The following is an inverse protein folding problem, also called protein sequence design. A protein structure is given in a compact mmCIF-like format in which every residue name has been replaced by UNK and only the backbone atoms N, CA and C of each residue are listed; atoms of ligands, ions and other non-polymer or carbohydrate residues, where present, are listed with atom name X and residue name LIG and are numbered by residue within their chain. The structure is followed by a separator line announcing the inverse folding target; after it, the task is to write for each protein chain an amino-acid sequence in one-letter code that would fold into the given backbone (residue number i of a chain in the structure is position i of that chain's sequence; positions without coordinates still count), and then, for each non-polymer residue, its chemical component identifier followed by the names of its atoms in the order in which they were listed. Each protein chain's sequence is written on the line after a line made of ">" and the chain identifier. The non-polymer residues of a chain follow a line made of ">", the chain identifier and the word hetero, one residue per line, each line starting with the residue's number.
data_IF_102544943764
#
_entry.id   IF_102544943764
#
_cell.length_a   1.000
_cell.length_b   1.000
_cell.length_c   1.000
_cell.angle_alpha   90.00
_cell.angle_beta   90.00
_cell.angle_gamma   90.00
#
_symmetry.space_group_name_H-M   'P 1'
#
loop_
_entity.id
_entity.type
_entity.pdbx_description
1 polymer ?
#
# COMPACT_ATOMS: atom_id res chain seq x y z
N UNK A 1 -15.99 4.37 -22.71
CA UNK A 1 -17.32 5.31 -21.76
C UNK A 1 -16.42 7.07 -21.47
N UNK A 2 -17.11 8.02 -21.78
CA UNK A 2 -16.38 9.28 -21.92
C UNK A 2 -17.47 10.11 -21.05
N UNK A 3 -17.40 10.70 -20.33
CA UNK A 3 -17.72 12.07 -19.13
C UNK A 3 -16.73 12.93 -18.31
N UNK A 4 -17.97 13.83 -17.85
CA UNK A 4 -17.11 14.72 -17.32
C UNK A 4 -17.40 14.49 -15.39
N UNK A 5 -16.44 14.45 -14.45
CA UNK A 5 -16.42 15.22 -13.25
C UNK A 5 -16.69 16.67 -12.59
N UNK A 6 -17.62 17.12 -12.03
CA UNK A 6 -17.32 18.40 -11.42
C UNK A 6 -17.28 18.32 -9.97
N UNK A 7 -16.23 19.27 -9.57
CA UNK A 7 -16.26 19.45 -8.55
C UNK A 7 -14.79 20.74 -7.68
N UNK A 8 -14.54 20.39 -7.00
CA UNK A 8 -12.84 20.58 -6.20
C UNK A 8 -12.24 20.09 -6.30
N UNK A 9 -11.01 20.28 -7.24
CA UNK A 9 -10.20 19.20 -7.51
C UNK A 9 -8.94 19.46 -6.76
N UNK A 10 -8.21 18.71 -6.31
CA UNK A 10 -6.82 17.97 -5.59
C UNK A 10 -6.33 16.94 -5.72
N UNK A 11 -5.15 17.39 -6.47
CA UNK A 11 -3.94 16.22 -7.20
C UNK A 11 -2.69 16.35 -7.03
N UNK A 12 -1.76 15.67 -6.42
CA UNK A 12 -0.26 15.75 -7.37
C UNK A 12 0.21 15.66 -8.44
N UNK A 13 1.08 16.81 -8.65
CA UNK A 13 2.07 16.93 -9.73
C UNK A 13 3.17 16.33 -9.60
N UNK A 14 3.72 16.68 -8.60
CA UNK A 14 5.08 15.89 -8.17
C UNK A 14 5.16 16.06 -6.29
N UNK A 15 6.47 16.29 -5.62
CA UNK A 15 6.53 15.60 -4.17
C UNK A 15 6.01 17.19 -3.27
N UNK A 16 6.61 18.34 -4.21
CA UNK A 16 5.92 19.41 -3.51
C UNK A 16 4.59 20.32 -3.91
N UNK A 17 4.27 19.92 -5.26
CA UNK A 17 2.98 20.20 -5.58
C UNK A 17 1.84 19.88 -5.55
N UNK A 18 0.66 19.97 -5.00
CA UNK A 18 -0.83 19.64 -5.46
C UNK A 18 -1.38 20.84 -5.91
N UNK A 19 -2.12 20.29 -7.53
CA UNK A 19 -2.74 21.15 -8.15
C UNK A 19 -4.25 21.27 -7.38
N UNK A 20 -4.64 22.63 -7.58
CA UNK A 20 -5.98 22.85 -6.78
C UNK A 20 -6.84 23.50 -7.80
N UNK A 21 -7.96 23.17 -8.18
CA UNK A 21 -8.96 24.13 -8.97
C UNK A 21 -10.55 23.91 -8.34
N UNK A 22 -10.79 25.02 -8.24
CA UNK A 22 -12.85 25.42 -7.49
C UNK A 22 -13.34 25.11 -8.68
N UNK A 23 -14.22 24.36 -8.31
CA UNK A 23 -15.56 24.41 -9.28
C UNK A 23 -14.89 23.84 -10.50
N UNK A 24 -14.18 22.69 -10.86
CA UNK A 24 -13.41 22.45 -12.25
C UNK A 24 -13.98 21.30 -12.62
N UNK A 25 -13.63 20.89 -13.97
CA UNK A 25 -13.89 19.80 -14.57
C UNK A 25 -13.19 18.26 -14.75
N UNK A 26 -12.86 17.19 -14.13
CA UNK A 26 -11.92 16.20 -15.14
C UNK A 26 -12.60 15.44 -15.83
N UNK A 27 -12.11 15.58 -17.18
CA UNK A 27 -12.53 14.68 -18.53
C UNK A 27 -12.33 13.43 -18.44
N UNK A 28 -12.90 12.17 -18.42
CA UNK A 28 -12.40 11.06 -18.34
C UNK A 28 -12.97 10.36 -19.28
N UNK A 29 -12.38 9.32 -20.25
CA UNK A 29 -12.62 8.82 -21.41
C UNK A 29 -11.76 7.03 -21.08
N UNK A 30 -12.12 6.28 -21.33
CA UNK A 30 -12.04 5.08 -21.02
C UNK A 30 -10.67 4.22 -19.92
N UNK A 31 -11.55 4.91 -19.54
CA UNK A 31 -10.87 4.91 -17.57
C UNK A 31 -9.67 5.60 -17.17
N UNK A 32 -9.44 6.84 -18.14
CA UNK A 32 -8.47 7.41 -17.97
C UNK A 32 -8.48 8.97 -18.13
N UNK A 33 -7.80 9.24 -17.50
CA UNK A 33 -8.09 11.08 -17.49
C UNK A 33 -7.05 11.59 -18.69
N UNK A 34 -8.24 12.58 -19.08
CA UNK A 34 -7.87 13.16 -20.41
C UNK A 34 -7.38 14.70 -20.07
N UNK A 35 -7.44 15.44 -19.43
CA UNK A 35 -7.70 16.75 -18.78
C UNK A 35 -8.73 17.39 -17.76
N UNK A 36 -7.91 18.42 -17.41
CA UNK A 36 -8.90 19.14 -16.08
C UNK A 36 -9.21 20.18 -16.77
N UNK A 37 -10.32 21.02 -16.63
CA UNK A 37 -10.53 22.26 -16.97
C UNK A 37 -11.23 22.98 -16.06
N UNK A 38 -11.32 24.65 -16.29
CA UNK A 38 -12.22 25.45 -15.13
C UNK A 38 -13.64 25.81 -16.39
N UNK A 39 -13.53 25.90 -17.21
CA UNK A 39 -14.78 25.68 -18.11
C UNK A 39 -14.73 24.93 -19.55
N UNK A 40 -15.39 24.45 -19.56
CA UNK A 40 -15.73 23.24 -20.78
C UNK A 40 -16.39 24.03 -21.99
N UNK A 41 -15.76 23.79 -23.31
CA UNK A 41 -16.03 23.82 -24.62
C UNK A 41 -17.48 23.33 -24.81
N UNK A 42 -18.52 24.06 -26.09
CA UNK A 42 -19.51 23.65 -25.95
C UNK A 42 -19.26 22.03 -26.63
N UNK A 43 -18.66 21.80 -27.06
CA UNK A 43 -18.41 20.29 -27.55
C UNK A 43 -18.30 19.36 -26.17
N UNK A 44 -17.42 19.46 -25.90
CA UNK A 44 -17.61 18.81 -24.26
C UNK A 44 -18.39 18.83 -23.20
N UNK A 45 -19.35 20.23 -23.74
CA UNK A 45 -20.85 20.32 -22.58
C UNK A 45 -22.00 19.04 -22.64
N UNK A 46 -21.87 18.93 -23.94
CA UNK A 46 -22.71 17.76 -24.19
C UNK A 46 -22.40 16.15 -23.66
N UNK A 47 -21.54 16.16 -22.80
CA UNK A 47 -20.99 14.83 -22.42
C UNK A 47 -21.84 14.89 -20.87
N UNK A 48 -21.90 13.78 -20.51
CA UNK A 48 -22.58 13.54 -18.63
C UNK A 48 -21.86 14.06 -18.11
N UNK A 49 -22.23 15.08 -17.00
CA UNK A 49 -21.62 15.41 -16.01
C UNK A 49 -22.20 14.80 -14.89
N UNK A 50 -20.97 14.25 -14.29
CA UNK A 50 -21.40 13.92 -12.73
C UNK A 50 -20.71 15.13 -11.55
N UNK A 51 -22.11 15.47 -10.87
CA UNK A 51 -21.95 16.90 -10.78
C UNK A 51 -21.17 16.73 -9.26
N UNK A 52 -20.40 16.72 -8.23
CA UNK A 52 -20.30 16.63 -7.49
C UNK A 52 -19.89 18.15 -6.68
N UNK A 53 -20.35 19.32 -7.28
CA UNK A 53 -20.04 20.95 -7.07
C UNK A 53 -20.01 20.83 -5.59
N UNK A 54 -19.09 21.55 -4.85
CA UNK A 54 -18.47 22.02 -3.28
C UNK A 54 -17.94 20.75 -2.78
N UNK A 55 -18.19 19.67 -3.48
CA UNK A 55 -17.76 18.05 -2.61
C UNK A 55 -15.64 18.24 -3.47
N UNK A 56 -15.12 17.80 -2.26
CA UNK A 56 -13.44 17.79 -2.60
C UNK A 56 -13.26 16.38 -3.55
N UNK A 57 -12.87 16.61 -4.32
CA UNK A 57 -12.44 15.20 -5.52
C UNK A 57 -10.94 15.04 -5.23
N UNK A 58 -10.26 14.11 -5.36
CA UNK A 58 -9.09 13.22 -4.70
C UNK A 58 -9.14 12.29 -5.94
N UNK A 59 -7.05 12.33 -6.23
CA UNK A 59 -7.00 10.74 -6.65
C UNK A 59 -7.07 9.58 -5.85
N UNK A 60 -7.06 8.72 -6.38
CA UNK A 60 -7.38 6.98 -5.26
C UNK A 60 -6.56 7.20 -4.80
N UNK A 61 -6.41 6.34 -3.49
CA UNK A 61 -5.19 6.30 -2.46
C UNK A 61 -4.87 5.42 -3.23
N UNK A 62 -3.53 4.16 -3.09
CA UNK A 62 -2.75 3.40 -2.85
C UNK A 62 -1.56 2.82 -1.46
N UNK A 63 -2.51 1.86 -0.80
CA UNK A 63 -2.10 1.02 0.15
C UNK A 63 -0.81 -0.07 -0.36
N UNK A 64 0.50 0.64 -0.20
CA UNK A 64 1.41 -0.83 -0.90
C UNK A 64 1.75 -1.32 0.04
N UNK A 65 1.18 -1.83 1.29
CA UNK A 65 1.58 -2.53 2.31
C UNK A 65 0.72 -3.02 3.65
N UNK A 66 -0.17 -4.03 3.50
CA UNK A 66 -1.20 -4.32 4.38
C UNK A 66 -1.50 -6.20 4.30
N UNK A 67 -1.96 -7.01 5.55
CA UNK A 67 -2.05 -8.02 5.70
C UNK A 67 -3.68 -8.30 5.99
N UNK A 68 -4.24 -9.23 5.12
CA UNK A 68 -5.55 -9.60 4.97
C UNK A 68 -5.76 -10.25 6.23
N UNK A 69 -5.20 -11.53 6.32
CA UNK A 69 -5.04 -12.82 7.20
C UNK A 69 -5.30 -11.97 8.99
N UNK A 70 -4.76 -10.44 8.99
CA UNK A 70 -4.13 -9.82 10.59
C UNK A 70 -5.29 -8.83 10.53
N UNK A 71 -6.23 -8.90 9.98
CA UNK A 71 -7.63 -7.83 10.06
C UNK A 71 -8.57 -8.38 10.98
N UNK A 72 -8.82 -9.40 11.39
CA UNK A 72 -9.74 -9.87 12.25
C UNK A 72 -9.38 -9.42 13.61
N UNK A 73 -8.24 -8.96 14.32
CA UNK A 73 -7.49 -8.44 15.38
C UNK A 73 -6.39 -7.46 15.64
N UNK A 74 -6.78 -6.80 14.27
CA UNK A 74 -6.14 -5.29 14.81
C UNK A 74 -6.29 -4.65 15.72
N UNK A 75 -5.56 -4.09 16.36
CA UNK A 75 -5.69 -3.15 17.13
C UNK A 75 -5.48 -3.86 18.42
N UNK A 76 -5.35 -4.94 18.91
CA UNK A 76 -5.44 -6.07 19.93
C UNK A 76 -3.33 -6.19 20.02
N UNK A 77 -3.10 -6.50 21.44
CA UNK A 77 -1.93 -6.57 22.08
C UNK A 77 -0.41 -5.34 21.35
N UNK A 78 -0.96 -4.02 20.79
CA UNK A 78 -0.21 -3.07 20.62
C UNK A 78 1.24 -2.89 21.48
N UNK A 79 1.09 -3.43 22.78
CA UNK A 79 2.12 -3.31 24.15
C UNK A 79 3.41 -4.15 24.11
N UNK A 80 3.39 -5.01 22.50
CA UNK A 80 4.64 -6.32 22.30
C UNK A 80 5.11 -5.53 21.03
N UNK A 81 6.53 -5.84 21.44
CA UNK A 81 7.55 -5.78 19.93
C UNK A 81 7.39 -6.61 19.03
N UNK A 82 7.61 -6.36 17.77
CA UNK A 82 7.59 -7.30 16.74
C UNK A 82 7.39 -8.61 16.57
N UNK A 83 8.67 -9.24 17.58
CA UNK A 83 9.00 -10.38 17.47
C UNK A 83 7.93 -11.13 18.44
N UNK A 84 7.87 -10.71 19.55
CA UNK A 84 6.75 -11.10 20.83
C UNK A 84 5.49 -11.24 19.87
N UNK A 85 5.22 -9.81 19.37
CA UNK A 85 3.39 -9.84 18.85
C UNK A 85 3.75 -11.12 17.42
N UNK A 86 4.65 -11.42 16.82
CA UNK A 86 4.67 -12.25 15.94
C UNK A 86 3.91 -13.42 16.03
N UNK A 87 5.09 -13.97 17.19
CA UNK A 87 4.65 -14.88 17.75
C UNK A 87 3.23 -15.00 18.76
N UNK A 88 3.20 -14.45 19.73
CA UNK A 88 1.76 -14.18 20.46
C UNK A 88 0.65 -14.21 19.65
N UNK A 89 0.51 -12.95 19.04
CA UNK A 89 -0.78 -12.70 18.36
C UNK A 89 -0.99 -13.16 16.81
N UNK A 90 0.14 -12.74 16.22
CA UNK A 90 0.33 -12.95 14.54
C UNK A 90 -0.16 -14.72 13.97
N UNK A 91 1.14 -15.15 13.98
CA UNK A 91 1.20 -16.70 13.49
C UNK A 91 0.09 -17.49 14.14
N UNK A 92 -0.36 -17.41 15.54
CA UNK A 92 -1.54 -18.57 15.79
C UNK A 92 -2.90 -18.28 14.93
N UNK A 93 -3.05 -16.90 14.44
CA UNK A 93 -4.29 -16.37 14.15
C UNK A 93 -4.20 -16.49 12.59
N UNK A 94 -3.05 -16.16 12.11
CA UNK A 94 -2.98 -16.85 10.24
C UNK A 94 -2.97 -18.53 10.14
N UNK A 95 -2.69 -19.41 11.39
CA UNK A 95 -3.07 -20.42 10.84
C UNK A 95 -4.56 -21.11 10.87
N UNK A 96 -5.24 -19.96 11.40
CA UNK A 96 -6.51 -20.33 11.46
C UNK A 96 -7.20 -20.65 9.87
N UNK A 97 -6.45 -19.81 8.92
CA UNK A 97 -6.90 -19.32 7.19
C UNK A 97 -6.79 -20.87 6.49
N UNK A 98 -5.85 -22.26 7.23
CA UNK A 98 -6.45 -23.55 6.82
C UNK A 98 -7.62 -23.77 6.55
N UNK A 99 -8.64 -23.23 7.46
CA UNK A 99 -9.78 -23.27 7.35
C UNK A 99 -10.63 -22.32 6.59
N UNK A 100 -11.16 -22.92 5.28
CA UNK A 100 -11.13 -22.12 4.09
C UNK A 100 -12.92 -20.93 4.52
N UNK A 101 -13.46 -21.71 5.59
CA UNK A 101 -14.60 -20.90 6.17
C UNK A 101 -14.79 -20.06 6.81
N UNK A 102 -13.56 -20.31 7.79
CA UNK A 102 -12.69 -19.39 8.47
C UNK A 102 -12.05 -18.24 7.84
N UNK A 103 -11.23 -18.48 6.94
CA UNK A 103 -10.58 -17.58 5.82
C UNK A 103 -11.85 -16.48 5.10
N UNK A 104 -12.82 -17.45 4.60
CA UNK A 104 -14.07 -16.25 3.60
C UNK A 104 -14.74 -15.59 5.02
N UNK A 105 -15.42 -15.96 5.62
CA UNK A 105 -15.99 -14.53 6.54
C UNK A 105 -14.49 -13.81 7.34
N UNK A 106 -13.96 -14.26 7.91
CA UNK A 106 -12.88 -13.14 7.62
C UNK A 106 -12.39 -12.10 6.58
N UNK A 107 -12.10 -12.71 5.53
CA UNK A 107 -11.71 -11.77 4.62
C UNK A 107 -12.93 -10.94 3.81
N UNK A 108 -14.12 -11.46 4.31
CA UNK A 108 -15.27 -10.50 3.51
C UNK A 108 -15.47 -9.57 4.79
N UNK A 109 -15.33 -9.23 5.59
CA UNK A 109 -15.26 -8.44 6.37
C UNK A 109 -14.25 -7.14 5.98
N UNK A 110 -13.05 -8.21 5.85
CA UNK A 110 -11.88 -7.13 5.54
C UNK A 110 -11.74 -6.58 3.93
N UNK A 111 -12.40 -6.68 3.11
CA UNK A 111 -12.85 -6.85 1.62
C UNK A 111 -14.00 -5.49 1.93
N UNK A 112 -15.23 -5.57 2.33
CA UNK A 112 -16.00 -5.01 2.80
C UNK A 112 -15.32 -3.30 3.06
N UNK A 113 -14.83 -3.11 4.84
CA UNK A 113 -13.87 -2.52 4.96
C UNK A 113 -13.43 -1.54 3.71
N UNK A 114 -12.26 -2.63 3.30
CA UNK A 114 -11.16 -1.78 2.36
C UNK A 114 -11.82 -1.15 1.20
N UNK A 115 -13.46 -1.75 0.38
CA UNK A 115 -13.82 -1.30 -0.27
C UNK A 115 -14.46 0.18 0.10
N UNK A 116 -15.06 0.40 1.49
CA UNK A 116 -15.41 1.35 1.94
C UNK A 116 -14.40 2.56 2.04
N UNK A 117 -13.11 2.41 2.27
CA UNK A 117 -11.74 2.84 2.86
C UNK A 117 -11.55 4.12 1.41
N UNK A 118 -10.84 4.90 1.77
CA UNK A 118 -10.08 5.77 0.77
C UNK A 118 -9.33 5.02 -0.71
N UNK A 119 -8.80 3.47 -0.23
CA UNK A 119 -7.76 2.78 -1.25
C UNK A 119 -8.32 2.70 -2.24
N UNK A 120 -8.01 2.87 -3.66
CA UNK A 120 -8.35 2.06 -4.73
C UNK A 120 -7.26 0.87 -5.47
N UNK A 121 -5.82 1.05 -5.10
CA UNK A 121 -5.32 0.45 -5.07
C UNK A 121 -4.42 -0.07 -3.85
N UNK A 122 -4.29 -1.67 -3.80
CA UNK A 122 -3.44 -2.48 -2.34
C UNK A 122 -2.40 -3.19 -3.01
N UNK A 123 -1.34 -3.80 -2.31
CA UNK A 123 -1.01 -4.92 -2.37
C UNK A 123 -0.91 -5.44 -1.02
N UNK A 124 -1.17 -6.36 -1.35
CA UNK A 124 -1.64 -7.28 -0.14
C UNK A 124 -1.22 -8.95 0.42
N UNK A 125 -0.25 -8.75 1.71
CA UNK A 125 -0.24 -10.45 2.31
C UNK A 125 -1.50 -10.85 2.66
N UNK A 126 -1.75 -11.96 1.83
CA UNK A 126 -2.74 -12.94 2.24
C UNK A 126 -1.99 -14.18 3.21
N UNK A 127 -2.18 -15.32 3.48
CA UNK A 127 -1.46 -16.46 3.98
C UNK A 127 -0.75 -17.91 3.48
N UNK A 128 -0.05 -18.07 4.02
CA UNK A 128 0.71 -19.30 3.25
C UNK A 128 -0.38 -20.09 2.46
N UNK A 129 -1.62 -20.59 2.82
CA UNK A 129 -2.31 -21.30 2.70
C UNK A 129 -3.47 -20.99 1.54
N UNK A 130 -3.03 -21.57 0.02
CA UNK A 130 -3.55 -21.63 -1.37
C UNK A 130 -4.79 -20.84 -1.26
N UNK A 131 -5.78 -22.03 -0.69
CA UNK A 131 -7.11 -21.90 -1.01
C UNK A 131 -7.83 -21.29 -0.24
N UNK A 132 -7.36 -20.49 0.95
CA UNK A 132 -7.51 -19.30 1.39
C UNK A 132 -7.16 -17.89 0.91
N UNK A 133 -5.95 -18.13 0.07
CA UNK A 133 -5.45 -16.91 -1.06
C UNK A 133 -6.54 -16.49 -2.01
N UNK A 134 -6.66 -17.63 -2.72
CA UNK A 134 -7.60 -17.93 -3.77
C UNK A 134 -8.97 -17.20 -3.58
N UNK A 135 -9.56 -17.67 -1.89
CA UNK A 135 -11.14 -17.33 -1.50
C UNK A 135 -10.68 -15.97 -1.99
N UNK A 136 -9.79 -15.07 -1.01
CA UNK A 136 -9.51 -13.65 -0.66
C UNK A 136 -9.25 -13.07 -2.41
N UNK A 137 -8.57 -13.15 -3.17
CA UNK A 137 -8.64 -13.11 -4.29
C UNK A 137 -9.88 -12.88 -5.41
N UNK A 138 -11.06 -13.83 -5.45
CA UNK A 138 -12.19 -14.06 -5.79
C UNK A 138 -12.93 -12.73 -4.95
N UNK A 139 -12.81 -12.62 -3.93
CA UNK A 139 -13.30 -11.53 -2.91
C UNK A 139 -13.33 -9.86 -3.54
N UNK A 140 -11.74 -10.31 -3.35
CA UNK A 140 -10.97 -9.09 -4.17
C UNK A 140 -11.56 -8.50 -5.71
N UNK A 141 -11.36 -9.39 -6.60
CA UNK A 141 -12.02 -9.26 -7.62
C UNK A 141 -13.31 -8.83 -8.08
N UNK A 142 -14.48 -8.83 -7.44
CA UNK A 142 -15.60 -8.39 -7.37
C UNK A 142 -16.02 -7.20 -7.32
N UNK A 143 -15.23 -6.63 -6.31
CA UNK A 143 -15.08 -5.23 -6.01
C UNK A 143 -14.71 -4.37 -6.89
N UNK A 144 -14.23 -4.66 -7.51
CA UNK A 144 -13.33 -3.71 -8.91
C UNK A 144 -11.98 -2.63 -8.19
N UNK A 145 -11.86 -3.25 -6.94
CA UNK A 145 -10.54 -2.64 -6.52
C UNK A 145 -9.82 -3.03 -7.23
N UNK A 146 -8.40 -2.17 -7.48
CA UNK A 146 -7.11 -3.29 -8.47
C UNK A 146 -6.38 -3.47 -7.45
N UNK A 147 -6.34 -5.09 -7.26
CA UNK A 147 -5.09 -5.11 -6.30
C UNK A 147 -4.03 -6.35 -6.68
N UNK A 148 -3.06 -6.50 -5.97
CA UNK A 148 -1.74 -7.42 -6.08
C UNK A 148 -1.97 -8.02 -4.90
N UNK A 149 -2.21 -9.29 -4.60
CA UNK A 149 -2.28 -9.86 -3.50
C UNK A 149 -1.38 -11.29 -3.50
N UNK A 150 -0.47 -11.68 -2.49
CA UNK A 150 0.55 -12.69 -2.79
C UNK A 150 0.27 -13.56 -1.34
N UNK A 151 0.43 -15.02 -1.89
CA UNK A 151 0.43 -16.02 -0.95
C UNK A 151 1.96 -16.53 -0.49
N UNK A 152 1.84 -15.95 0.60
CA UNK A 152 2.88 -15.84 1.67
C UNK A 152 4.14 -17.44 1.53
N UNK A 153 4.93 -17.04 1.46
CA UNK A 153 6.18 -18.38 1.59
C UNK A 153 7.31 -18.18 2.64
N UNK A 154 7.08 -19.00 3.51
CA UNK A 154 7.89 -19.52 5.16
C UNK A 154 7.60 -20.86 4.93
N UNK A 155 9.66 -21.36 4.87
CA UNK A 155 10.07 -22.39 5.15
C UNK A 155 11.21 -23.18 5.61
N UNK A 156 11.52 -21.78 6.64
CA UNK A 156 12.28 -22.23 8.03
C UNK A 156 11.77 -20.93 9.21
N UNK A 157 11.91 -21.16 10.16
CA UNK A 157 11.77 -20.27 11.42
C UNK A 157 10.63 -19.74 11.55
N UNK A 158 9.77 -20.81 11.31
CA UNK A 158 8.49 -19.97 12.07
C UNK A 158 8.13 -21.29 12.70
N UNK A 159 6.33 -21.29 13.10
CA UNK A 159 6.00 -22.22 14.00
C UNK A 159 5.57 -23.33 12.84
N UNK A 160 5.69 -24.40 13.70
CA UNK A 160 5.83 -26.07 12.36
C UNK A 160 4.53 -26.05 11.98
N UNK A 161 2.93 -25.23 12.72
CA UNK A 161 1.84 -25.33 11.85
C UNK A 161 1.74 -23.81 11.23
N UNK A 162 2.73 -23.53 11.32
CA UNK A 162 2.86 -22.18 9.96
C UNK A 162 3.63 -22.15 9.35
N UNK A 163 4.40 -23.51 8.69
CA UNK A 163 5.24 -23.19 7.89
C UNK A 163 5.54 -24.48 6.81
N UNK A 164 5.91 -24.22 5.84
CA UNK A 164 6.20 -24.85 4.59
C UNK A 164 7.53 -26.19 4.85
N UNK A 165 7.34 -27.53 4.42
CA UNK A 165 8.06 -28.34 5.25
C UNK A 165 9.60 -27.98 4.31
N UNK A 166 9.58 -27.39 2.99
CA UNK A 166 10.70 -27.25 2.35
C UNK A 166 10.26 -26.45 1.34
N UNK A 167 12.20 -25.72 0.77
CA UNK A 167 11.64 -25.26 -0.50
C UNK A 167 10.96 -25.58 -1.34
N UNK A 168 11.06 -26.86 -1.90
CA UNK A 168 10.49 -27.52 -2.92
C UNK A 168 9.08 -27.57 -2.98
N UNK A 169 8.44 -27.62 -1.26
CA UNK A 169 7.26 -27.33 -1.33
C UNK A 169 6.68 -26.02 -1.68
N UNK A 170 7.12 -25.15 -0.51
CA UNK A 170 6.79 -23.46 -1.00
C UNK A 170 6.62 -23.30 -2.36
N UNK A 171 7.78 -23.89 -2.80
CA UNK A 171 7.79 -23.18 -4.24
C UNK A 171 6.63 -24.04 -5.23
N UNK A 172 6.02 -25.56 -5.20
CA UNK A 172 5.36 -26.44 -5.85
C UNK A 172 3.43 -25.62 -5.28
N UNK A 173 3.81 -24.96 -4.26
CA UNK A 173 2.46 -24.66 -3.58
C UNK A 173 2.33 -22.87 -4.46
N UNK A 174 2.92 -22.25 -4.62
CA UNK A 174 3.32 -21.05 -5.25
C UNK A 174 2.92 -21.01 -6.80
N UNK A 175 3.62 -21.94 -7.24
CA UNK A 175 3.33 -22.58 -8.58
C UNK A 175 1.62 -23.04 -8.97
N UNK A 176 1.05 -24.14 -8.62
CA UNK A 176 -0.02 -24.01 -8.36
C UNK A 176 -0.95 -23.00 -8.13
N UNK A 177 -0.60 -22.52 -6.81
CA UNK A 177 -1.76 -21.03 -7.07
C UNK A 177 -1.48 -20.48 -7.88
N UNK A 178 -0.72 -19.96 -8.48
CA UNK A 178 -0.33 -19.15 -9.76
C UNK A 178 -1.42 -19.71 -11.26
N UNK A 179 -1.44 -20.76 -11.23
CA UNK A 179 -1.97 -22.03 -12.44
C UNK A 179 -3.53 -21.91 -12.16
N UNK A 180 -3.84 -21.59 -10.77
CA UNK A 180 -5.30 -21.73 -10.03
C UNK A 180 -6.27 -20.35 -10.19
N UNK A 181 -5.34 -19.49 -10.24
CA UNK A 181 -5.57 -18.37 -10.86
C UNK A 181 -6.71 -17.80 -12.45
N UNK A 182 -8.21 -17.78 -11.81
CA UNK A 182 -8.54 -17.36 -13.56
C UNK A 182 -8.15 -16.54 -14.09
N UNK A 183 -7.60 -16.95 -15.24
CA UNK A 183 -7.56 -15.93 -16.16
C UNK A 183 -8.41 -15.00 -16.67
N UNK A 184 -9.27 -14.90 -16.29
CA UNK A 184 -10.23 -13.31 -16.80
C UNK A 184 -10.36 -12.58 -15.65
N UNK A 185 -9.74 -12.99 -14.56
CA UNK A 185 -9.58 -11.63 -13.42
C UNK A 185 -8.94 -10.46 -13.96
N UNK A 186 -9.44 -9.32 -13.72
CA UNK A 186 -9.25 -7.96 -14.56
C UNK A 186 -8.48 -7.09 -13.20
N UNK A 187 -8.66 -6.76 -12.27
CA UNK A 187 -9.00 -6.36 -10.95
C UNK A 187 -7.93 -6.99 -10.17
N UNK A 188 -7.51 -8.31 -9.56
CA UNK A 188 -6.46 -8.78 -8.65
C UNK A 188 -5.33 -9.37 -9.73
N UNK A 189 -4.61 -9.36 -8.97
CA UNK A 189 -2.79 -9.92 -9.76
C UNK A 189 -2.50 -10.25 -8.48
N UNK A 190 -1.72 -11.66 -8.81
CA UNK A 190 -0.78 -12.01 -7.80
C UNK A 190 0.46 -11.35 -7.97
N UNK A 191 1.61 -11.40 -6.84
CA UNK A 191 2.43 -10.52 -6.48
C UNK A 191 3.36 -12.32 -5.34
N UNK A 192 4.78 -11.68 -6.08
CA UNK A 192 5.08 -12.94 -5.11
C UNK A 192 5.41 -12.38 -3.41
N UNK A 193 5.45 -13.83 -2.29
CA UNK A 193 5.35 -12.68 -1.33
C UNK A 193 6.07 -14.25 0.00
N UNK A 194 7.72 -13.68 -0.97
CA UNK A 194 8.38 -14.07 0.36
C UNK A 194 8.36 -13.61 2.22
N UNK A 195 7.67 -13.51 3.13
CA UNK A 195 7.51 -13.18 3.92
C UNK A 195 8.75 -11.93 4.72
N UNK A 196 9.96 -12.48 4.90
CA UNK A 196 10.85 -12.06 4.87
C UNK A 196 11.91 -12.88 5.00
N UNK A 197 12.99 -12.22 4.99
CA UNK A 197 14.51 -12.95 5.00
C UNK A 197 14.69 -14.49 6.25
N UNK A 198 14.51 -13.99 7.17
CA UNK A 198 14.14 -14.79 8.55
C UNK A 198 13.53 -16.28 8.30
N UNK A 199 12.46 -16.14 8.18
CA UNK A 199 11.64 -17.12 7.83
C UNK A 199 11.85 -17.81 6.32
N UNK A 200 12.94 -17.52 5.63
CA UNK A 200 12.55 -17.67 3.69
C UNK A 200 14.16 -18.75 3.67
N UNK A 201 14.35 -19.78 3.55
CA UNK A 201 15.76 -20.31 3.56
C UNK A 201 16.17 -20.20 1.76
N UNK A 202 17.80 -19.93 1.76
CA UNK A 202 18.45 -19.86 0.11
C UNK A 202 18.00 -20.14 -1.01
N UNK A 203 17.49 -21.85 -0.62
CA UNK A 203 17.08 -22.60 -1.96
C UNK A 203 15.67 -22.06 -2.15
N UNK A 204 14.72 -21.83 -1.19
CA UNK A 204 13.09 -20.77 -0.86
C UNK A 204 13.72 -19.54 -2.16
N UNK A 205 14.68 -18.59 -1.45
CA UNK A 205 14.61 -17.55 -2.37
C UNK A 205 15.07 -17.25 -3.59
N UNK A 206 16.29 -18.16 -3.66
CA UNK A 206 16.87 -18.66 -5.38
C UNK A 206 15.93 -19.17 -5.81
N UNK A 207 14.74 -20.20 -5.75
CA UNK A 207 13.02 -20.42 -6.54
C UNK A 207 12.42 -19.23 -7.03
N UNK A 208 12.34 -18.57 -5.52
CA UNK A 208 11.30 -17.08 -5.74
C UNK A 208 11.92 -16.37 -6.83
N UNK A 209 13.46 -16.20 -7.23
CA UNK A 209 13.71 -15.56 -7.79
C UNK A 209 13.94 -15.71 -9.01
N UNK A 210 14.05 -17.27 -9.47
CA UNK A 210 13.77 -17.90 -10.59
C UNK A 210 12.35 -17.50 -11.20
N UNK A 211 11.41 -17.98 -10.53
CA UNK A 211 9.90 -17.53 -10.63
C UNK A 211 9.56 -16.38 -10.87
N UNK A 212 9.64 -15.62 -10.44
CA UNK A 212 10.02 -13.73 -10.38
C UNK A 212 10.33 -13.46 -12.21
N UNK A 213 11.68 -13.98 -12.15
CA UNK A 213 12.18 -13.53 -14.08
C UNK A 213 10.83 -14.49 -15.06
N UNK A 214 10.94 -15.62 -14.59
CA UNK A 214 10.00 -16.33 -15.86
C UNK A 214 8.93 -16.28 -16.05
N UNK A 215 7.72 -15.57 -14.82
CA UNK A 215 6.38 -15.32 -14.91
C UNK A 215 6.61 -13.69 -15.47
N UNK A 216 7.37 -13.21 -15.27
CA UNK A 216 7.62 -11.70 -14.64
C UNK A 216 6.97 -11.02 -13.91
N UNK A 217 6.68 -11.82 -12.77
CA UNK A 217 6.20 -11.17 -11.25
C UNK A 217 6.65 -10.04 -10.55
N UNK A 218 5.69 -9.27 -9.89
CA UNK A 218 6.28 -8.10 -9.35
C UNK A 218 6.33 -9.17 -7.73
N UNK A 219 7.23 -8.54 -6.78
CA UNK A 219 7.28 -8.84 -5.48
C UNK A 219 7.08 -8.24 -4.47
N UNK A 220 6.61 -8.40 -3.34
CA UNK A 220 6.44 -7.48 -1.87
C UNK A 220 7.25 -8.68 -0.74
N UNK A 221 7.93 -7.88 0.07
CA UNK A 221 8.35 -8.23 1.41
C UNK A 221 8.69 -6.96 2.48
N UNK A 222 9.30 -7.87 3.45
CA UNK A 222 9.81 -7.03 4.61
C UNK A 222 11.11 -6.51 4.44
N UNK A 223 11.71 -5.14 5.17
CA UNK A 223 13.27 -5.14 4.75
C UNK A 223 13.56 -3.84 6.10
N UNK A 224 14.88 -4.51 7.06
CA UNK A 224 15.20 -3.98 8.14
C UNK A 224 14.21 -2.84 9.00
N UNK A 225 13.26 -3.49 8.82
CA UNK A 225 11.65 -2.95 9.98
C UNK A 225 12.54 -2.99 11.64
N UNK A 226 13.13 -3.73 12.18
CA UNK A 226 13.73 -3.94 13.37
C UNK A 226 15.13 -4.11 13.76
N UNK A 227 15.65 -4.06 14.97
CA UNK A 227 17.21 -3.84 15.11
C UNK A 227 17.62 -5.57 15.19
N UNK A 228 16.14 -6.35 16.53
CA UNK A 228 16.99 -7.84 16.57
C UNK A 228 16.21 -8.51 15.46
N UNK A 229 15.08 -8.07 14.34
CA UNK A 229 15.19 -8.81 13.37
C UNK A 229 17.05 -8.58 12.50
N UNK A 230 17.31 -7.26 11.88
CA UNK A 230 18.29 -7.12 11.32
C UNK A 230 19.74 -8.10 11.98
N UNK A 231 20.08 -8.04 13.13
CA UNK A 231 20.54 -8.90 13.90
C UNK A 231 20.72 -10.32 13.56
N UNK A 232 19.30 -11.01 13.56
CA UNK A 232 18.90 -12.35 13.04
C UNK A 232 19.08 -12.68 11.86
N UNK A 233 19.04 -11.73 10.71
CA UNK A 233 19.38 -11.92 9.19
C UNK A 233 20.98 -11.52 9.02
N UNK A 234 21.53 -11.05 9.41
CA UNK A 234 22.99 -11.05 9.81
C UNK A 234 23.57 -12.55 10.37
N UNK A 235 23.37 -12.78 11.11
CA UNK A 235 23.26 -14.57 12.16
C UNK A 235 23.04 -15.42 10.51
N UNK A 236 21.58 -15.41 9.93
CA UNK A 236 21.19 -16.40 8.57
C UNK A 236 22.64 -16.17 7.56
N UNK A 237 22.81 -14.80 7.35
CA UNK A 237 23.12 -14.61 6.45
C UNK A 237 24.81 -14.08 6.34
N UNK A 238 25.46 -14.50 6.74
CA UNK A 238 26.87 -14.01 7.07
C UNK A 238 27.73 -13.25 6.41
N UNK A 239 27.58 -13.17 5.01
CA UNK A 239 28.12 -13.34 3.54
C UNK A 239 27.56 -11.85 2.84
N UNK A 240 25.93 -11.72 3.43
CA UNK A 240 25.33 -10.27 2.72
C UNK A 240 26.02 -9.16 3.48
N UNK A 241 26.10 -7.97 2.72
CA UNK A 241 26.61 -6.86 3.50
C UNK A 241 25.69 -6.16 4.00
N UNK A 242 24.49 -6.56 3.67
CA UNK A 242 23.14 -5.42 4.50
C UNK A 242 21.96 -6.14 4.43
N UNK A 243 20.76 -6.21 4.75
CA UNK A 243 19.73 -6.88 4.63
C UNK A 243 19.15 -7.11 3.42
N UNK A 244 19.16 -5.62 2.35
CA UNK A 244 18.85 -5.84 1.30
C UNK A 244 19.57 -6.25 0.58
N UNK A 245 20.76 -6.67 0.47
CA UNK A 245 21.66 -7.57 0.07
C UNK A 245 21.41 -9.16 0.10
N UNK A 246 20.78 -9.38 0.98
CA UNK A 246 20.09 -10.87 1.02
C UNK A 246 18.82 -11.23 0.15
N UNK A 247 18.22 -10.29 0.13
CA UNK A 247 17.30 -10.18 -1.32
C UNK A 247 18.17 -10.32 -2.67
N UNK A 248 18.52 -9.08 -2.72
CA UNK A 248 19.39 -9.11 -4.02
C UNK A 248 20.08 -9.89 -5.13
N UNK A 249 21.32 -10.88 -4.25
CA UNK A 249 21.79 -12.03 -4.18
C UNK A 249 21.03 -12.33 -5.27
N UNK A 250 19.56 -12.72 -4.87
CA UNK A 250 18.65 -13.98 -5.87
C UNK A 250 17.51 -13.02 -7.01
N UNK A 251 18.13 -11.88 -6.90
CA UNK A 251 17.28 -10.19 -7.98
C UNK A 251 15.85 -10.38 -7.73
N UNK A 252 15.48 -10.57 -6.20
CA UNK A 252 14.52 -10.43 -5.53
C UNK A 252 14.20 -8.86 -5.54
N UNK A 253 14.84 -7.61 -5.55
CA UNK A 253 15.00 -6.49 -5.84
C UNK A 253 14.24 -5.57 -6.89
N UNK A 254 14.24 -6.13 -7.63
CA UNK A 254 13.74 -5.88 -9.21
C UNK A 254 11.96 -5.70 -9.11
N UNK A 255 11.17 -4.64 -9.63
CA UNK A 255 9.68 -4.88 -9.14
C UNK A 255 9.24 -4.74 -7.95
N UNK A 256 9.72 -4.45 -7.20
CA UNK A 256 9.74 -5.03 -5.54
C UNK A 256 8.98 -3.90 -4.44
N UNK A 257 8.16 -4.15 -3.82
CA UNK A 257 7.79 -3.38 -2.33
C UNK A 257 8.44 -3.89 -1.54
N UNK A 258 9.43 -3.16 -0.98
CA UNK A 258 10.21 -3.08 0.43
C UNK A 258 9.18 -2.57 1.65
N UNK A 259 8.12 -3.28 2.64
CA UNK A 259 7.68 -2.57 3.67
C UNK A 259 8.43 -2.00 4.82
N UNK A 260 8.06 -1.01 5.47
CA UNK A 260 9.45 -0.17 6.53
C UNK A 260 10.61 0.38 6.28
N UNK A 261 11.70 -0.52 6.13
CA UNK A 261 13.01 0.17 5.91
C UNK A 261 13.22 1.40 7.08
N UNK A 262 12.96 1.21 8.30
CA UNK A 262 13.50 1.97 9.51
C UNK A 262 14.66 2.09 9.77
N UNK A 263 15.23 0.97 9.68
CA UNK A 263 16.91 1.25 9.50
C UNK A 263 17.51 1.14 8.46
N UNK A 264 17.23 1.10 7.30
CA UNK A 264 17.72 1.18 5.84
C UNK A 264 19.24 2.87 6.25
N UNK A 265 20.37 1.52 6.13
CA UNK A 265 21.49 2.49 6.28
C UNK A 265 21.55 3.39 4.34
N UNK A 266 22.89 3.89 4.20
CA UNK A 266 22.73 4.51 2.91
C UNK A 266 23.01 3.82 1.92
N UNK A 267 24.60 2.99 1.80
CA UNK A 267 24.30 1.35 1.48
C UNK A 267 23.22 0.89 0.64
N UNK A 268 22.73 0.68 1.63
CA UNK A 268 21.39 -0.28 1.26
C UNK A 268 20.37 0.87 0.92
N UNK A 269 19.69 1.95 0.71
CA UNK A 269 19.04 2.51 0.15
C UNK A 269 19.35 3.12 -1.22
N UNK A 270 20.83 2.95 -1.34
CA UNK A 270 21.39 3.20 -2.82
C UNK A 270 21.36 2.01 -3.56
N UNK A 271 21.77 0.81 -3.06
CA UNK A 271 21.21 -0.72 -3.59
C UNK A 271 19.99 -0.69 -4.14
N UNK A 272 18.56 -0.23 -2.97
CA UNK A 272 17.65 -0.16 -3.26
C UNK A 272 17.19 0.55 -4.63
N UNK A 273 17.69 1.59 -4.55
CA UNK A 273 17.08 3.11 -5.54
C UNK A 273 17.99 2.17 -6.82
N UNK A 274 19.16 1.56 -6.93
CA UNK A 274 19.10 0.79 -8.34
C UNK A 274 18.54 0.11 -8.72
N UNK A 275 18.12 -0.71 -8.25
CA UNK A 275 17.20 -1.89 -8.63
C UNK A 275 15.91 -1.10 -8.47
N UNK A 276 15.58 0.18 -8.15
CA UNK A 276 14.32 0.78 -8.34
C UNK A 276 12.91 -0.42 -8.00
N UNK A 277 13.66 -0.28 -6.61
CA UNK A 277 12.76 -0.82 -5.75
C UNK A 277 11.82 0.28 -4.81
N UNK A 278 10.69 -0.59 -4.75
CA UNK A 278 9.88 0.89 -3.91
C UNK A 278 9.80 0.46 -2.54
N UNK A 279 10.18 1.60 -1.64
CA UNK A 279 10.05 1.34 0.22
C UNK A 279 8.80 1.92 0.11
N UNK A 280 7.56 0.89 1.35
CA UNK A 280 6.54 1.40 1.58
C UNK A 280 6.84 1.69 3.01
N UNK A 281 6.95 3.11 3.60
CA UNK A 281 6.51 3.38 4.82
C UNK A 281 5.29 3.29 5.64
N UNK A 282 5.65 2.42 6.56
CA UNK A 282 4.31 2.05 7.32
C UNK A 282 4.43 2.61 8.96
N UNK A 283 4.12 4.00 8.79
CA UNK A 283 4.61 4.92 10.54
C UNK A 283 3.66 4.35 11.54
N UNK A 284 2.73 3.76 11.41
CA UNK A 284 1.72 3.42 12.35
C UNK A 284 2.36 2.15 13.44
N UNK A 285 2.31 1.15 12.31
CA UNK A 285 3.15 -0.33 12.37
C UNK A 285 4.27 -0.15 13.27
N UNK A 286 5.07 0.65 12.45
CA UNK A 286 6.44 1.24 13.19
C UNK A 286 6.74 1.41 14.48
N UNK A 287 5.41 2.04 14.50
CA UNK A 287 5.43 2.89 16.13
C UNK A 287 5.02 2.07 17.38
N UNK A 288 4.16 1.01 16.47
CA UNK A 288 3.41 0.36 17.53
C UNK A 288 3.89 -0.58 18.26
N UNK A 289 4.81 -1.61 17.29
CA UNK A 289 5.63 -2.72 17.45
C UNK A 289 6.75 -2.54 17.53
N UNK A 290 7.39 -1.59 18.15
CA UNK A 290 8.72 -0.56 18.64
C UNK A 290 9.65 -0.85 17.36
N UNK A 291 9.48 -0.26 16.43
CA UNK A 291 10.66 -0.85 15.32
C UNK A 291 11.23 0.30 15.01
N UNK A 292 10.43 1.47 15.66
CA UNK A 292 11.11 2.93 15.56
C UNK A 292 10.65 4.11 14.30
N UNK A 293 11.42 4.94 13.89
CA UNK A 293 11.10 5.89 12.85
C UNK A 293 12.00 6.48 11.54
N UNK A 294 11.07 5.74 10.65
CA UNK A 294 12.47 5.38 9.47
C UNK A 294 12.54 6.67 9.00
N UNK A 295 13.75 6.95 8.52
CA UNK A 295 14.22 8.66 7.83
C UNK A 295 13.50 8.93 6.52
N UNK A 296 12.69 8.65 6.52
CA UNK A 296 11.16 8.71 4.88
C UNK A 296 11.46 10.04 4.64
N UNK A 297 11.55 11.24 5.14
CA UNK A 297 12.31 12.17 4.63
C UNK A 297 13.53 12.43 3.72
N UNK A 298 14.52 11.95 4.68
CA UNK A 298 15.57 11.63 4.16
C UNK A 298 15.53 10.96 2.45
N UNK A 299 14.87 9.21 2.20
CA UNK A 299 14.44 8.79 1.52
C UNK A 299 14.12 9.52 0.27
N UNK A 300 13.08 10.32 0.53
CA UNK A 300 12.18 11.09 -0.69
C UNK A 300 13.03 12.19 -1.53
N UNK A 301 14.21 13.14 -0.02
CA UNK A 301 15.29 13.76 -0.76
C UNK A 301 16.27 13.09 -1.48
N UNK A 302 16.67 12.15 -1.38
CA UNK A 302 17.26 11.12 -2.18
C UNK A 302 16.66 10.95 -3.77
N UNK A 303 15.36 10.88 -3.68
CA UNK A 303 15.03 10.35 -4.80
C UNK A 303 14.01 9.11 -5.07
N UNK A 304 14.39 8.43 -3.46
CA UNK A 304 13.71 7.02 -3.26
C UNK A 304 12.64 6.83 -4.11
N UNK A 305 11.89 6.17 -4.70
CA UNK A 305 10.70 5.49 -5.02
C UNK A 305 9.85 5.13 -3.60
N UNK A 306 8.90 6.39 -3.52
CA UNK A 306 8.22 5.98 -1.73
C UNK A 306 6.69 5.69 -1.87
N UNK A 307 6.31 5.17 -1.02
CA UNK A 307 4.97 4.96 -0.55
C UNK A 307 4.39 4.59 0.58
N UNK A 308 3.53 5.15 0.92
CA UNK A 308 2.88 4.29 2.49
C UNK A 308 2.22 2.89 2.15
N UNK A 309 1.99 2.75 3.42
CA UNK A 309 1.03 1.54 3.95
C UNK A 309 1.03 1.79 5.35
N UNK A 310 -0.56 0.82 4.95
CA UNK A 310 -1.46 0.92 6.49
C UNK A 310 -0.87 -0.02 7.25
N UNK A 311 -0.17 -1.09 6.92
CA UNK A 311 0.31 -2.42 7.56
C UNK A 311 -0.83 -3.00 8.66
N UNK A 312 -2.15 -2.81 8.26
CA UNK A 312 -2.90 -3.67 9.06
C UNK A 312 -2.36 -4.98 9.17
N UNK A 313 -2.06 -5.97 10.14
CA UNK A 313 -2.34 -5.10 11.86
C UNK A 313 -1.51 -4.38 12.58
N UNK A 314 -0.08 -4.66 12.20
CA UNK A 314 0.49 -3.54 12.82
C UNK A 314 0.03 -2.26 13.04
N UNK A 315 -0.63 -1.36 12.10
CA UNK A 315 -1.17 -0.32 11.89
C UNK A 315 -3.03 -0.99 11.81
N UNK A 316 -3.60 -0.28 13.00
CA UNK A 316 -4.77 -0.63 13.13
C UNK A 316 -5.76 0.06 12.28
N UNK A 317 -5.58 0.55 11.52
CA UNK A 317 -6.38 1.40 10.43
C UNK A 317 -6.24 1.12 8.94
N UNK A 318 -7.01 0.88 8.48
CA UNK A 318 -7.21 1.12 6.66
C UNK A 318 -7.40 2.35 6.06
N UNK A 319 -7.21 3.66 6.75
CA UNK A 319 -7.47 4.54 6.34
C UNK A 319 -5.86 5.11 5.69
N UNK A 320 -5.84 5.28 4.89
CA UNK A 320 -4.63 6.14 4.23
C UNK A 320 -4.48 7.57 4.87
N UNK A 321 -5.49 8.13 5.06
CA UNK A 321 -5.33 9.59 5.76
C UNK A 321 -4.72 9.63 7.23
N UNK A 322 -5.06 8.33 7.48
CA UNK A 322 -4.11 7.99 9.32
C UNK A 322 -2.87 7.52 8.55
N UNK A 323 -2.43 7.34 7.79
CA UNK A 323 -1.06 6.94 7.46
C UNK A 323 -0.39 8.26 7.39
N UNK A 324 -0.96 9.02 6.35
CA UNK A 324 -0.52 10.05 6.29
C UNK A 324 0.08 11.17 6.89
N UNK A 325 -1.18 11.03 8.27
CA UNK A 325 -0.90 11.73 9.95
C UNK A 325 0.08 11.41 10.58
N UNK A 326 -0.30 10.15 10.93
CA UNK A 326 0.90 9.27 11.31
C UNK A 326 2.39 9.30 10.72
N UNK A 327 3.01 9.62 9.77
CA UNK A 327 3.80 9.62 8.80
C UNK A 327 4.24 11.03 8.89
N UNK A 328 3.26 12.38 8.93
CA UNK A 328 3.62 13.55 9.05
C UNK A 328 4.22 13.72 10.94
N UNK A 329 3.40 13.43 11.31
CA UNK A 329 4.01 12.90 13.46
C UNK A 329 4.44 12.29 13.45
N UNK A 330 5.37 10.71 13.23
CA UNK A 330 6.13 10.32 13.48
C UNK A 330 7.70 11.01 12.89
N UNK A 331 7.56 11.58 11.72
CA UNK A 331 8.74 12.36 11.14
C UNK A 331 8.99 13.54 11.95
N UNK A 332 7.85 14.52 12.33
CA UNK A 332 8.16 15.60 13.07
C UNK A 332 8.72 15.40 14.98
N UNK A 333 8.35 14.10 14.78
CA UNK A 333 9.06 13.41 16.07
C UNK A 333 10.52 13.09 16.26
N UNK A 334 10.79 12.51 15.01
CA UNK A 334 12.25 12.33 14.63
C UNK A 334 13.28 13.46 14.57
N UNK A 335 12.88 14.63 13.56
CA UNK A 335 13.28 15.60 13.66
C UNK A 335 13.47 16.77 15.22
N UNK A 336 12.96 16.62 15.97
CA UNK A 336 12.63 17.11 16.90
C UNK A 336 13.82 16.09 18.05
N UNK A 337 13.75 14.84 18.31
CA UNK A 337 14.24 13.98 18.57
C UNK A 337 15.74 13.91 18.66
N UNK A 338 16.29 13.74 16.86
CA UNK A 338 16.98 13.39 16.56
C UNK A 338 18.24 14.48 16.16
N UNK A 339 17.37 15.82 16.20
CA UNK A 339 18.14 16.69 15.64
C UNK A 339 18.31 16.76 14.41
N UNK A 340 17.33 16.36 13.03
CA UNK A 340 18.08 16.24 11.71
C UNK A 340 17.57 17.21 11.36
N UNK A 341 18.74 17.56 10.20
CA UNK A 341 19.35 19.03 9.34
C UNK A 341 17.96 19.12 8.68
N UNK A 342 17.67 17.82 7.99
CA UNK A 342 16.19 18.08 7.07
C UNK A 342 14.64 18.21 7.97
N UNK A 343 14.02 19.15 7.03
CA UNK A 343 12.56 19.79 7.69
C UNK A 343 11.64 18.03 7.89
N UNK A 344 10.75 18.53 8.62
CA UNK A 344 9.58 17.05 8.82
C UNK A 344 9.09 17.03 7.60
N UNK A 345 7.95 15.97 7.03
CA UNK A 345 7.25 15.92 5.80
C UNK A 345 6.27 17.01 6.65
N UNK A 346 5.60 17.17 5.21
CA UNK A 346 4.57 18.34 4.97
C UNK A 346 3.15 17.90 4.65
N UNK A 347 2.25 18.29 3.63
CA UNK A 347 1.26 17.83 3.83
C UNK A 347 1.18 17.29 1.80
N UNK A 348 1.94 17.99 1.73
CA UNK A 348 2.50 17.66 -0.02
C UNK A 348 3.05 16.41 -0.45
N UNK A 349 3.89 16.19 0.43
CA UNK A 349 5.10 14.89 0.04
C UNK A 349 4.22 13.51 0.74
N UNK A 350 2.96 14.16 1.95
CA UNK A 350 2.53 13.08 2.47
C UNK A 350 1.77 12.51 1.45
N UNK A 351 0.87 13.52 0.91
CA UNK A 351 -0.50 12.93 -0.17
C UNK A 351 0.31 12.62 -1.52
N UNK A 352 1.48 12.91 -1.85
CA UNK A 352 1.80 12.50 -2.95
C UNK A 352 2.58 11.05 -2.56
N UNK A 353 2.80 10.53 -1.41
CA UNK A 353 3.64 9.17 -1.24
C UNK A 353 2.36 8.64 -1.74
N UNK A 354 1.25 8.90 -0.89
CA UNK A 354 -0.30 8.04 -0.84
C UNK A 354 -1.09 8.20 -1.55
N UNK A 355 -0.60 8.74 -3.05
CA UNK A 355 -1.09 8.74 -4.08
C UNK A 355 -0.30 8.37 -5.28
N UNK A 356 0.09 10.04 -6.14
CA UNK A 356 1.21 9.60 -7.07
C UNK A 356 2.16 8.64 -6.99
N UNK A 357 2.95 8.95 -6.10
CA UNK A 357 4.31 8.01 -5.76
C UNK A 357 3.89 6.74 -5.39
N UNK A 358 3.41 6.36 -4.47
CA UNK A 358 2.68 4.93 -4.39
C UNK A 358 1.95 4.32 -5.75
N UNK A 359 1.42 5.03 -6.76
CA UNK A 359 0.61 5.16 -8.01
C UNK A 359 1.80 4.37 -8.69
N UNK A 360 2.77 4.86 -8.60
CA UNK A 360 3.83 4.70 -9.47
C UNK A 360 4.04 2.62 -9.75
N UNK A 361 3.81 2.14 -8.42
CA UNK A 361 4.59 0.76 -8.50
C UNK A 361 3.20 0.11 -9.46
N UNK A 362 2.19 0.51 -9.34
CA UNK A 362 0.97 0.42 -10.76
C UNK A 362 0.68 1.09 -12.26
N UNK A 363 1.86 2.07 -11.91
CA UNK A 363 1.87 2.67 -13.39
C UNK A 363 1.18 4.09 -13.18
N UNK A 364 0.46 4.82 -14.28
CA UNK A 364 0.30 6.19 -14.12
C UNK A 364 -0.86 6.19 -13.34
N UNK A 365 -1.24 6.12 -12.24
CA UNK A 365 -2.47 6.10 -11.24
C UNK A 365 -1.67 7.16 -10.02
N UNK A 366 -3.30 7.28 -9.61
CA UNK A 366 -3.10 8.35 -7.91
C UNK A 366 -2.82 9.63 -8.53
N UNK A 367 -3.21 9.97 -9.73
CA UNK A 367 -3.37 11.45 -10.29
C UNK A 367 -4.02 12.07 -11.19
N UNK A 368 -4.67 13.42 -11.77
CA UNK A 368 -5.56 13.57 -12.25
C UNK A 368 -4.63 14.18 -13.48
N UNK A 369 -3.16 13.92 -13.86
CA UNK A 369 -2.06 14.17 -14.63
C UNK A 369 -2.84 12.81 -16.20
N UNK A 370 -2.62 14.04 -17.76
CA UNK A 370 -3.00 13.39 -18.63
C UNK A 370 -2.78 11.75 -18.50
N UNK A 371 -3.58 10.66 -19.03
CA UNK A 371 -3.03 9.30 -19.29
C UNK A 371 -2.98 8.61 -18.29
N UNK A 372 -3.58 9.25 -16.96
CA UNK A 372 -3.53 8.50 -15.51
C UNK A 372 -4.70 7.42 -15.59
N UNK A 373 -4.64 6.38 -15.04
CA UNK A 373 -6.01 5.81 -14.58
C UNK A 373 -7.33 6.69 -13.64
N UNK A 374 -8.18 6.70 -14.26
CA UNK A 374 -9.59 7.83 -13.36
C UNK A 374 -9.95 6.84 -12.15
N UNK A 375 -9.06 6.51 -11.34
CA UNK A 375 -9.67 6.47 -10.01
C UNK A 375 -9.81 7.82 -9.27
N UNK A 376 -10.78 7.58 -8.40
CA UNK A 376 -11.64 9.19 -8.12
C UNK A 376 -12.17 8.60 -7.14
N UNK A 377 -11.84 9.50 -5.85
CA UNK A 377 -12.57 9.94 -4.45
C UNK A 377 -13.15 10.92 -4.52
N UNK A 378 -14.48 11.20 -4.18
CA UNK A 378 -15.53 12.25 -4.62
C UNK A 378 -15.64 12.71 -1.96
N UNK A 379 -15.66 13.31 -1.89
CA UNK A 379 -16.08 13.46 -0.38
C UNK A 379 -16.90 14.69 -0.27
N UNK A 380 -17.84 14.30 0.62
CA UNK A 380 -18.68 15.54 0.99
C UNK A 380 -18.48 15.62 2.29
N UNK A 381 -18.25 16.86 2.87
CA UNK A 381 -18.75 17.81 3.76
C UNK A 381 -20.06 18.02 4.51
N UNK A 382 -20.14 16.96 5.83
CA UNK A 382 -21.05 16.87 6.60
C UNK A 382 -21.86 18.16 7.25
N UNK A 383 -20.94 19.25 7.41
CA UNK A 383 -21.49 20.26 8.01
C UNK A 383 -20.49 21.78 7.50
N UNK A 384 -21.81 22.55 6.83
CA UNK A 384 -21.14 24.13 6.66
C UNK A 384 -20.49 24.52 7.01
N UNK A 385 -19.05 24.92 6.20
CA UNK A 385 -17.61 26.06 7.03
C UNK A 385 -18.47 26.85 7.82
N UNK A 386 -17.68 27.46 8.73
CA UNK A 386 -17.94 28.67 9.57
C UNK A 386 -17.02 29.56 9.05
N UNK A 387 -16.01 29.32 8.47
CA UNK A 387 -14.85 30.38 7.80
C UNK A 387 -15.03 29.43 6.62
N UNK A 388 -13.94 30.83 5.66
CA UNK A 388 -13.92 30.40 4.41
C UNK A 388 -12.39 29.46 4.13
N UNK A 389 -12.27 28.55 3.76
CA UNK A 389 -11.27 27.89 3.65
C UNK A 389 -10.43 27.85 1.84
N UNK A 390 -9.68 27.29 2.00
CA UNK A 390 -8.72 27.20 0.80
C UNK A 390 -8.94 26.00 0.27
N UNK A 391 -9.09 25.49 -0.49
CA UNK A 391 -8.57 23.27 -1.24
C UNK A 391 -7.77 22.85 -0.08
N UNK A 392 -6.70 23.19 -0.37
CA UNK A 392 -5.46 22.96 0.67
C UNK A 392 -5.73 22.97 1.92
N UNK A 393 -6.34 24.10 2.24
CA UNK A 393 -7.13 23.56 3.94
C UNK A 393 -8.32 22.82 4.23
N UNK A 394 -8.62 22.71 3.31
CA UNK A 394 -10.14 21.66 2.87
C UNK A 394 -9.46 20.38 3.25
N UNK A 395 -8.28 19.76 2.09
CA UNK A 395 -7.36 18.99 2.07
C UNK A 395 -7.12 18.56 3.74
N UNK A 396 -6.40 19.46 4.01
CA UNK A 396 -5.85 19.00 5.51
C UNK A 396 -6.43 18.78 6.54
N UNK A 397 -7.67 19.53 6.72
CA UNK A 397 -9.10 18.92 7.46
C UNK A 397 -9.49 17.50 7.33
N UNK A 398 -9.88 17.41 6.01
CA UNK A 398 -10.15 16.14 5.61
C UNK A 398 -9.05 15.14 6.00
N UNK A 399 -7.65 15.01 5.91
CA UNK A 399 -6.55 14.86 6.28
C UNK A 399 -6.68 14.12 8.16
N UNK A 400 -6.87 15.27 8.79
CA UNK A 400 -7.09 14.93 10.24
C UNK A 400 -7.81 14.54 10.83
N UNK A 401 -9.41 14.89 10.39
CA UNK A 401 -10.25 14.75 11.16
C UNK A 401 -11.52 13.51 10.26
N UNK A 402 -10.95 13.26 9.20
CA UNK A 402 -11.16 12.16 7.94
C UNK A 402 -13.04 11.60 7.99
N UNK A 403 -13.80 11.02 9.07
CA UNK A 403 -15.02 10.67 8.89
C UNK A 403 -16.07 11.51 9.94
N UNK A 404 -15.13 12.37 10.71
CA UNK A 404 -16.05 13.19 11.51
C UNK A 404 -16.74 14.65 10.75
N UNK A 405 -16.19 14.66 10.04
CA UNK A 405 -16.87 15.98 9.11
C UNK A 405 -16.32 15.93 7.70
N UNK A 406 -16.10 14.73 6.88
CA UNK A 406 -16.49 14.44 5.87
C UNK A 406 -17.01 12.65 5.53
N UNK A 407 -17.89 12.18 4.49
CA UNK A 407 -17.95 11.17 4.09
C UNK A 407 -17.89 10.96 2.45
N UNK A 408 -17.17 10.17 1.93
CA UNK A 408 -16.97 9.25 0.84
C UNK A 408 -18.02 9.05 0.69
N UNK A 409 -18.38 10.11 -0.61
CA UNK A 409 -19.58 10.10 -0.94
C UNK A 409 -19.69 8.93 -2.59
N UNK A 410 -18.72 9.10 -3.18
CA UNK A 410 -18.44 8.06 -4.46
C UNK A 410 -17.10 7.75 -4.71
N UNK A 411 -16.15 6.58 -5.40
CA UNK A 411 -15.44 5.82 -5.39
C UNK A 411 -15.31 5.34 -7.02
N UNK A 412 -14.89 5.98 -7.77
CA UNK A 412 -14.28 5.38 -8.81
C UNK A 412 -13.04 4.72 -9.21
N UNK A 413 -13.29 3.40 -9.77
CA UNK A 413 -11.55 2.65 -10.36
C UNK A 413 -12.07 2.45 -11.77
N UNK A 414 -10.65 3.08 -12.21
CA UNK A 414 -10.77 3.19 -13.83
C UNK A 414 -11.57 3.60 -14.59
N UNK A 415 -12.45 4.51 -14.11
CA UNK A 415 -13.26 5.50 -14.51
C UNK A 415 -14.64 4.74 -14.02
N UNK A 416 -14.54 3.74 -13.66
CA UNK A 416 -16.21 2.60 -13.27
C UNK A 416 -16.07 3.15 -11.79
N UNK A 417 -17.39 3.48 -11.23
CA UNK A 417 -17.91 3.68 -10.17
C UNK A 417 -18.44 2.44 -9.39
N UNK A 418 -17.64 2.20 -8.13
CA UNK A 418 -18.03 1.33 -7.61
C UNK A 418 -18.22 1.21 -6.11
N UNK A 419 -18.41 2.50 -5.40
CA UNK A 419 -19.12 3.12 -4.15
C UNK A 419 -20.45 4.20 -4.71
#
# INVERSE_FOLDING_TARGET
>A
MEYLVRGDLCFSIDAAHIETKEDAYLHVKDGKCIATYENVSAELSSLEIKDYRGNLILPGMVDLHLHAPQYAYRGTKMDLPLLDWLNINTFPEEAKYENVDYAKTAYENFVEDLKESPTTRAVIFATLHKDATLCLMDLLEKTGLNTMVGKVNMDRNSPDYLTEHSAEESLKNTVNWLEEIPQDYQHCHPILTPRFTPTCSDALMEGLGKLMRERNLPLQSHLSENKAEIEWVKELCPDAKNYGDSYDRYGLLNRTVMAHCVHTEEEELELLMQRGTFICHCPQSNTNLQSGVSPVKHFLKRGAKLGLGTDVAGGANLSMFRAMTDAIQASKLRNCLLEEKDSALNLEEAFYMATLSGGQFFGKVGSFLPGYDADILVFERKRKGVRKETLLERLEMLLYTEKELFDLKAKFVQGRRIL
#
